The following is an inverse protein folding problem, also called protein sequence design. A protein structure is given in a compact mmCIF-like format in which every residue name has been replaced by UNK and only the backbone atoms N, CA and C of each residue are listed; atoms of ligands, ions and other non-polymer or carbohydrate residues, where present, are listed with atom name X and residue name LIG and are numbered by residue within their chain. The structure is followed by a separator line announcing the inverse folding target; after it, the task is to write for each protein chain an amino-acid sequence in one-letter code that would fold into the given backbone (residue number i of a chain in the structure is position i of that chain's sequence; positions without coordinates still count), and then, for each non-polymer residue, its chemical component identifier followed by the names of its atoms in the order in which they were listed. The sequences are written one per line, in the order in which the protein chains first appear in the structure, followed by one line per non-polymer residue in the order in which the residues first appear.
data_IF_285307455725
#
_entry.id   IF_285307455725
#
_cell.length_a   1.000
_cell.length_b   1.000
_cell.length_c   1.000
_cell.angle_alpha   90.00
_cell.angle_beta   90.00
_cell.angle_gamma   90.00
#
_symmetry.space_group_name_H-M   'P 1'
#
loop_
_entity.id
_entity.type
_entity.pdbx_description
1 polymer ?
#
# COMPACT_ATOMS: atom_id res chain seq x y z
N UNK A 1 39.58 7.97 11.21
CA UNK A 1 39.01 6.62 10.78
C UNK A 1 39.48 6.21 10.01
N UNK A 2 40.17 5.43 9.75
CA UNK A 2 40.68 4.17 8.71
C UNK A 2 39.62 3.62 7.71
N UNK A 3 39.15 3.76 6.57
CA UNK A 3 38.28 3.50 5.41
C UNK A 3 39.05 2.43 5.23
N UNK A 4 38.81 1.18 5.97
CA UNK A 4 39.26 -0.33 5.94
C UNK A 4 38.16 -0.80 4.64
N UNK A 5 38.68 -1.85 3.75
CA UNK A 5 37.37 -2.79 3.46
C UNK A 5 36.21 -3.53 3.89
N UNK A 6 36.68 -3.22 5.34
CA UNK A 6 35.42 -3.51 6.05
C UNK A 6 35.15 -2.98 6.86
N UNK A 7 35.12 -1.61 6.66
CA UNK A 7 34.51 -0.47 7.15
C UNK A 7 32.60 -0.32 7.08
N UNK A 8 32.87 -0.54 5.80
CA UNK A 8 30.92 -0.87 5.45
C UNK A 8 30.32 -1.73 6.23
N UNK A 9 30.85 -2.87 5.80
CA UNK A 9 30.18 -4.14 7.02
C UNK A 9 29.90 -3.89 8.56
N UNK A 10 30.90 -3.78 8.83
CA UNK A 10 31.30 -3.22 10.44
C UNK A 10 30.11 -2.27 11.01
N UNK A 11 30.31 -0.75 10.15
CA UNK A 11 29.23 -0.33 10.43
C UNK A 11 27.49 -0.80 10.15
N UNK A 12 27.36 -1.67 9.10
CA UNK A 12 26.26 -2.16 8.50
C UNK A 12 26.16 -3.04 10.11
N UNK A 13 26.84 -3.53 10.51
CA UNK A 13 26.43 -4.38 11.42
C UNK A 13 26.13 -3.24 12.95
N UNK A 14 26.25 -2.71 13.13
CA UNK A 14 26.22 -1.79 14.03
C UNK A 14 24.86 -1.43 14.06
N UNK A 15 24.61 -0.71 12.96
CA UNK A 15 23.35 -0.38 12.71
C UNK A 15 22.26 -1.14 12.15
N UNK A 16 22.36 -2.41 12.36
CA UNK A 16 21.94 -3.26 12.65
C UNK A 16 21.73 -4.20 13.64
N UNK A 17 22.13 -4.16 14.63
CA UNK A 17 22.41 -4.74 16.22
C UNK A 17 21.09 -3.13 16.61
N UNK A 18 21.39 -1.67 16.81
CA UNK A 18 21.04 -0.89 16.95
C UNK A 18 19.52 -0.50 16.58
N UNK A 19 19.03 -1.03 14.84
CA UNK A 19 18.14 -1.01 14.89
C UNK A 19 17.18 -2.20 15.63
N UNK A 20 17.45 -3.78 15.76
CA UNK A 20 16.72 -4.67 16.67
C UNK A 20 16.88 -3.88 17.50
N UNK A 21 18.13 -3.49 18.87
CA UNK A 21 17.62 -3.15 19.86
C UNK A 21 16.38 -2.18 20.07
N UNK A 22 16.58 -1.53 18.89
CA UNK A 22 15.56 -0.27 19.28
C UNK A 22 13.88 -0.91 19.28
N UNK A 23 13.65 -1.79 18.05
CA UNK A 23 12.66 -2.62 17.80
C UNK A 23 12.16 -3.20 19.20
N UNK A 24 13.30 -3.90 19.41
CA UNK A 24 12.62 -4.72 20.70
C UNK A 24 12.32 -4.08 21.82
N UNK A 25 13.44 -2.74 22.58
CA UNK A 25 12.62 -1.74 23.29
C UNK A 25 11.44 -1.38 23.10
N UNK A 26 11.15 -0.68 22.07
CA UNK A 26 9.63 -0.05 21.65
C UNK A 26 9.11 -0.80 20.87
N UNK A 27 8.67 -2.18 21.01
CA UNK A 27 7.44 -2.86 19.98
C UNK A 27 6.59 -2.28 19.62
N UNK A 28 5.65 -1.68 20.78
CA UNK A 28 4.23 -0.41 20.63
C UNK A 28 4.63 0.28 19.66
N UNK A 29 5.82 1.26 19.44
CA UNK A 29 6.14 2.01 18.84
C UNK A 29 6.33 1.69 17.38
N UNK A 30 6.95 0.83 17.17
CA UNK A 30 7.66 0.14 16.06
C UNK A 30 6.39 -0.35 15.05
N UNK A 31 5.26 -0.90 15.82
CA UNK A 31 4.40 -1.59 15.24
C UNK A 31 3.06 -0.28 15.12
N UNK A 32 2.91 0.36 15.68
CA UNK A 32 2.06 1.60 15.19
C UNK A 32 2.92 2.37 13.91
N UNK A 33 3.97 2.67 13.99
CA UNK A 33 4.89 2.87 12.72
C UNK A 33 4.70 2.09 11.31
N UNK A 34 4.92 0.68 11.65
CA UNK A 34 4.65 -0.23 10.55
C UNK A 34 2.68 -0.10 9.80
N UNK A 35 1.84 0.16 11.08
CA UNK A 35 0.63 0.39 11.09
C UNK A 35 0.23 1.71 10.11
N UNK A 36 0.58 2.88 10.21
CA UNK A 36 1.01 3.81 9.50
C UNK A 36 1.62 4.14 8.09
N UNK A 37 2.89 3.37 8.07
CA UNK A 37 3.00 2.76 6.92
C UNK A 37 2.35 2.23 5.75
N UNK A 38 1.68 1.13 6.28
CA UNK A 38 0.64 0.22 5.42
C UNK A 38 -0.30 1.06 4.70
N UNK A 39 -1.33 2.22 6.02
CA UNK A 39 -1.97 3.21 5.65
C UNK A 39 -1.68 4.22 4.21
N UNK A 40 -0.50 4.91 4.80
CA UNK A 40 0.21 5.68 3.66
C UNK A 40 0.60 4.96 2.33
N UNK A 41 0.94 3.66 2.48
CA UNK A 41 1.43 3.37 1.54
C UNK A 41 -0.27 2.95 0.50
N UNK A 42 -1.03 2.52 1.10
CA UNK A 42 -2.61 2.23 0.32
C UNK A 42 -3.04 3.39 0.29
N UNK A 43 -3.23 3.98 1.13
CA UNK A 43 -4.09 5.39 0.70
C UNK A 43 -3.34 6.65 0.33
N UNK A 44 -2.77 7.53 0.98
CA UNK A 44 -2.11 9.00 1.06
C UNK A 44 -0.75 8.88 2.26
N UNK A 45 0.35 9.66 1.76
CA UNK A 45 0.98 9.88 3.19
C UNK A 45 0.61 11.50 3.29
N UNK A 46 -0.02 11.45 4.44
CA UNK A 46 -0.25 12.69 4.72
C UNK A 46 1.04 13.57 5.62
N UNK A 47 1.68 13.04 5.59
CA UNK A 47 3.32 13.80 6.34
C UNK A 47 4.28 13.80 5.18
N UNK A 48 4.11 13.89 3.79
CA UNK A 48 5.40 13.39 3.08
C UNK A 48 5.68 14.77 2.75
N UNK A 49 6.52 15.40 3.17
CA UNK A 49 7.60 16.25 2.65
C UNK A 49 8.04 16.83 1.58
N UNK A 50 7.42 15.69 0.24
CA UNK A 50 7.51 16.58 -0.95
C UNK A 50 6.09 17.41 -1.29
N UNK A 51 6.73 18.67 -1.46
CA UNK A 51 5.40 19.77 -1.73
C UNK A 51 4.62 19.42 -3.14
N UNK A 52 4.92 18.63 -4.08
CA UNK A 52 4.26 18.43 -5.00
C UNK A 52 3.40 17.36 -4.91
N UNK A 53 3.60 16.69 -3.41
CA UNK A 53 3.12 15.18 -3.58
C UNK A 53 1.41 15.54 -3.46
N UNK A 54 0.79 16.35 -3.13
CA UNK A 54 -0.29 17.18 -1.91
C UNK A 54 -0.84 18.02 -3.26
N UNK A 55 -0.75 17.73 -4.70
CA UNK A 55 -1.33 18.54 -5.34
C UNK A 55 -2.56 17.36 -5.54
N UNK A 56 -3.50 18.17 -5.59
CA UNK A 56 -5.26 17.87 -6.15
C UNK A 56 -5.31 16.97 -7.17
N UNK A 57 -4.69 17.04 -8.35
CA UNK A 57 -4.74 16.13 -9.65
C UNK A 57 -3.84 14.94 -9.06
N UNK A 58 -3.14 14.46 -8.40
CA UNK A 58 -2.98 13.32 -7.68
C UNK A 58 -3.52 12.70 -6.98
N UNK A 59 -3.78 13.59 -6.05
CA UNK A 59 -4.44 12.84 -4.83
C UNK A 59 -5.93 12.65 -4.39
N UNK A 60 -6.86 13.45 -5.91
CA UNK A 60 -8.14 12.88 -6.15
C UNK A 60 -8.40 11.72 -6.62
N UNK A 61 -7.64 11.19 -7.91
CA UNK A 61 -7.93 9.70 -8.34
C UNK A 61 -6.92 8.55 -7.66
N UNK A 62 -6.07 8.96 -6.64
CA UNK A 62 -5.78 8.02 -5.84
C UNK A 62 -6.62 7.78 -4.74
N UNK A 63 -7.34 8.38 -4.33
CA UNK A 63 -8.21 8.56 -2.83
C UNK A 63 -9.45 7.87 -3.59
N UNK A 64 -9.83 7.98 -4.70
CA UNK A 64 -10.87 7.71 -5.79
C UNK A 64 -10.63 5.78 -5.72
N UNK A 65 -9.34 5.71 -6.49
CA UNK A 65 -8.82 3.79 -6.34
C UNK A 65 -8.56 3.75 -5.06
N UNK A 66 -8.35 4.14 -4.18
CA UNK A 66 -8.04 3.27 -2.95
C UNK A 66 -9.28 3.03 -2.24
N UNK A 67 -9.97 3.99 -2.19
CA UNK A 67 -11.45 3.93 -1.49
C UNK A 67 -12.16 2.68 -1.85
N UNK A 68 -12.33 3.06 -3.44
CA UNK A 68 -13.11 2.13 -4.46
C UNK A 68 -12.67 0.48 -4.61
N UNK A 69 -11.22 0.73 -4.34
CA UNK A 69 -10.61 -0.78 -4.81
C UNK A 69 -11.06 -1.92 -3.45
N UNK A 70 -11.28 -1.62 -1.77
CA UNK A 70 -11.60 -2.26 -1.36
C UNK A 70 -13.17 -2.57 -1.34
N UNK A 71 -14.26 -2.46 -1.44
CA UNK A 71 -15.55 -2.76 -2.17
C UNK A 71 -15.23 -3.78 -3.28
N UNK A 72 -14.68 -3.05 -4.09
CA UNK A 72 -13.70 -3.95 -5.70
C UNK A 72 -13.75 -5.11 -5.20
N UNK A 73 -13.07 -5.57 -4.44
CA UNK A 73 -12.23 -6.61 -4.22
C UNK A 73 -13.31 -7.79 -3.47
N UNK A 74 -13.88 -7.23 -2.32
CA UNK A 74 -14.99 -7.91 -2.38
C UNK A 74 -15.99 -8.73 -3.21
N UNK A 75 -16.21 -8.14 -4.05
CA UNK A 75 -17.40 -7.82 -5.13
C UNK A 75 -16.75 -8.75 -5.93
N UNK A 76 -15.74 -8.41 -6.39
CA UNK A 76 -15.04 -9.68 -7.11
C UNK A 76 -14.69 -10.56 -6.70
N UNK A 77 -14.32 -11.09 -5.42
CA UNK A 77 -14.53 -12.34 -4.79
C UNK A 77 -15.54 -12.93 -4.70
N UNK A 78 -17.19 -12.21 -4.80
CA UNK A 78 -18.26 -12.52 -5.14
C UNK A 78 -18.73 -13.19 -6.18
N UNK A 79 -18.36 -12.09 -6.99
CA UNK A 79 -18.56 -11.89 -8.72
C UNK A 79 -18.31 -13.59 -9.48
N UNK A 80 -16.84 -13.49 -9.35
CA UNK A 80 -16.00 -14.22 -9.73
C UNK A 80 -15.37 -15.76 -8.99
N UNK A 81 -15.84 -16.47 -8.80
CA UNK A 81 -15.85 -17.93 -8.52
C UNK A 81 -14.44 -18.60 -8.92
N UNK A 82 -13.57 -17.62 -8.98
CA UNK A 82 -11.85 -17.98 -9.69
C UNK A 82 -10.88 -17.84 -8.65
N UNK A 83 -10.06 -18.74 -8.46
CA UNK A 83 -9.17 -18.72 -7.43
C UNK A 83 -7.97 -17.40 -8.19
N UNK A 84 -8.14 -17.22 -9.48
CA UNK A 84 -7.56 -15.68 -9.69
C UNK A 84 -7.50 -14.45 -8.65
N UNK A 85 -8.45 -14.52 -8.58
CA UNK A 85 -9.01 -12.79 -7.68
C UNK A 85 -8.50 -13.14 -6.71
N UNK A 86 -8.19 -14.30 -5.74
CA UNK A 86 -7.61 -14.62 -4.41
C UNK A 86 -6.08 -14.50 -5.01
N UNK A 87 -5.63 -14.92 -5.76
CA UNK A 87 -3.76 -14.73 -6.21
C UNK A 87 -3.71 -13.41 -6.01
N UNK A 88 -4.58 -12.39 -6.29
CA UNK A 88 -4.16 -11.48 -7.16
C UNK A 88 -4.70 -9.86 -5.40
N UNK A 89 -5.55 -10.82 -5.19
CA UNK A 89 -5.37 -9.92 -3.30
C UNK A 89 -4.59 -10.50 -2.40
N UNK A 90 -4.26 -11.52 -2.61
CA UNK A 90 -2.90 -12.30 -1.82
C UNK A 90 -1.31 -10.99 -2.56
N UNK A 91 -1.58 -11.26 -3.55
CA UNK A 91 -0.04 -10.22 -4.14
C UNK A 91 -0.56 -9.24 -3.56
N UNK A 92 -1.45 -8.13 -3.85
CA UNK A 92 -1.80 -6.99 -3.00
C UNK A 92 -1.45 -7.29 -1.58
N UNK A 93 -1.94 -8.09 -1.11
CA UNK A 93 -0.98 -7.74 0.71
C UNK A 93 -0.19 -8.16 1.08
N UNK A 94 0.46 -9.42 -0.18
CA UNK A 94 2.35 -9.10 -0.01
C UNK A 94 2.73 -8.03 -0.03
N UNK A 95 2.51 -6.95 -1.47
CA UNK A 95 3.19 -6.12 -1.68
C UNK A 95 2.94 -4.77 -1.01
N UNK A 96 1.96 -5.06 -0.15
CA UNK A 96 1.83 -3.49 1.06
C UNK A 96 2.49 -3.94 2.18
N UNK A 97 2.18 -5.15 2.75
CA UNK A 97 2.94 -5.50 3.51
C UNK A 97 4.82 -5.62 3.79
N UNK A 98 4.93 -6.08 2.44
CA UNK A 98 6.39 -6.11 2.15
C UNK A 98 7.44 -4.62 1.75
N UNK A 99 6.57 -3.73 1.26
CA UNK A 99 7.11 -2.42 1.07
C UNK A 99 6.41 -2.00 1.86
N UNK A 100 6.23 -1.99 3.01
CA UNK A 100 5.68 -1.02 4.26
C UNK A 100 7.13 -1.42 5.22
N UNK A 101 7.73 -2.59 5.31
CA UNK A 101 8.73 -2.34 5.95
C UNK A 101 9.95 -1.70 5.47
N UNK A 102 9.99 -1.46 4.57
CA UNK A 102 11.03 -0.54 4.01
C UNK A 102 10.49 1.42 3.71
N UNK A 103 11.27 1.96 3.71
CA UNK A 103 10.87 3.68 3.09
C UNK A 103 9.95 3.80 2.27
N UNK A 104 9.09 4.08 2.10
CA UNK A 104 7.76 4.85 1.24
C UNK A 104 8.18 5.50 0.50
N UNK A 105 8.59 5.15 -0.76
CA UNK A 105 8.87 6.66 -1.65
C UNK A 105 7.65 6.59 -2.65
N UNK A 106 7.01 7.70 -3.32
CA UNK A 106 5.53 8.06 -3.91
C UNK A 106 5.86 6.71 -5.44
N UNK A 107 6.78 6.61 -5.76
CA UNK A 107 7.36 6.15 -6.98
C UNK A 107 7.21 4.22 -6.68
N UNK A 108 6.86 3.74 -5.23
CA UNK A 108 6.36 2.48 -5.28
C UNK A 108 5.34 2.41 -4.76
N UNK A 109 4.15 3.76 -4.66
CA UNK A 109 3.05 3.18 -5.05
C UNK A 109 2.36 3.02 -6.50
N UNK A 110 3.27 2.88 -7.47
CA UNK A 110 2.56 2.33 -8.77
C UNK A 110 2.15 1.10 -8.90
N UNK A 111 3.08 0.10 -8.43
CA UNK A 111 2.74 -1.37 -8.36
C UNK A 111 1.35 -1.42 -7.54
N UNK A 112 0.67 -0.58 -6.86
CA UNK A 112 -0.60 -1.24 -5.72
C UNK A 112 -1.27 -0.17 -6.59
N UNK A 113 -1.02 0.49 -7.23
CA UNK A 113 -2.21 2.03 -7.68
C UNK A 113 -2.65 0.91 -9.32
N UNK A 114 -1.87 0.34 -9.70
CA UNK A 114 -2.57 -1.16 -10.98
C UNK A 114 -3.42 -2.20 -10.41
N UNK A 115 -3.48 -2.39 -8.80
CA UNK A 115 -3.98 -3.40 -8.37
C UNK A 115 -5.44 -2.72 -7.78
N UNK A 116 -5.14 -1.75 -7.68
CA UNK A 116 -6.42 -0.83 -6.94
C UNK A 116 -7.32 -0.25 -8.47
N UNK A 117 -6.80 -0.01 -9.29
CA UNK A 117 -7.89 0.07 -10.50
C UNK A 117 -8.32 -1.04 -10.88
N UNK A 118 -7.94 -2.12 -10.62
CA UNK A 118 -8.50 -3.33 -11.51
C UNK A 118 -9.36 -3.73 -10.34
N UNK A 119 -9.45 -3.17 -9.11
CA UNK A 119 -10.30 -3.78 -8.11
C UNK A 119 -11.26 -3.07 -8.15
N UNK A 120 -10.91 -1.54 -8.33
CA UNK A 120 -11.90 -0.56 -8.44
C UNK A 120 -13.25 -0.85 -9.97
N UNK A 121 -12.66 -1.25 -10.97
CA UNK A 121 -13.52 -1.88 -12.25
C UNK A 121 -14.35 -2.73 -11.64
N UNK A 122 -14.50 -3.48 -10.85
CA UNK A 122 -14.98 -4.39 -10.61
C UNK A 122 -16.83 -3.60 -9.61
N UNK A 123 -16.01 -2.20 -8.55
CA UNK A 123 -16.78 -1.94 -7.96
C UNK A 123 -17.66 -1.03 -8.87
N UNK A 124 -17.00 -0.19 -9.85
CA UNK A 124 -17.75 0.79 -10.67
C UNK A 124 -19.02 -0.17 -11.50
N UNK A 125 -18.40 -1.87 -12.11
CA UNK A 125 -19.41 -2.13 -12.74
C UNK A 125 -20.39 -2.61 -12.07
N UNK A 126 -20.37 -3.33 -10.95
CA UNK A 126 -21.87 -3.07 -9.63
C UNK A 126 -22.50 -2.05 -9.80
N UNK A 127 -22.08 -1.03 -9.36
CA UNK A 127 -22.71 0.57 -9.05
C UNK A 127 -23.13 0.69 -10.50
N UNK A 128 -22.91 0.52 -11.75
CA UNK A 128 -23.30 0.89 -13.22
C UNK A 128 -24.46 -0.68 -13.18
N UNK A 129 -24.14 -1.16 -13.16
CA UNK A 129 -25.45 -2.69 -13.32
C UNK A 129 -26.62 -2.25 -12.11
N UNK A 130 -26.23 -1.93 -11.27
CA UNK A 130 -27.44 -1.71 -9.78
C UNK A 130 -28.25 -0.29 -10.73
N UNK A 131 -27.39 0.70 -11.39
CA UNK A 131 -28.10 1.64 -11.46
C UNK A 131 -29.21 1.60 -12.21
N UNK A 132 -28.99 0.77 -14.04
CA UNK A 132 -29.43 0.20 -15.44
C UNK A 132 -30.66 -0.09 -14.64
N UNK A 133 -30.55 -1.48 -13.87
CA UNK A 133 -31.74 -2.03 -13.31
C UNK A 133 -33.00 -1.39 -12.54
N UNK A 134 -32.39 -0.50 -11.85
CA UNK A 134 -33.31 0.83 -11.38
C UNK A 134 -34.15 1.59 -12.09
N UNK A 135 -33.96 1.34 -13.30
CA UNK A 135 -34.44 2.66 -14.47
C UNK A 135 -35.03 2.11 -15.59
N UNK A 136 -35.34 1.00 -15.47
CA UNK A 136 -36.00 -0.82 -15.77
C UNK A 136 -37.16 -0.95 -15.46
N UNK A 137 -37.44 -0.90 -14.12
CA UNK A 137 -38.42 -1.13 -12.97
C UNK A 137 -39.21 0.57 -12.69
#
# INVERSE_FOLDING_TARGET
INKDNQYEINRDKVFKKEALSNIFSEKKKYFFLYLQKILSYFFLDINSSIKNYYNPAHIIPALIFSVSSIPGAFIGLKKIKNSKIIYLIFLACVLIGFISIFFILPRYKISIISLQILFSIFFFEYLYEKYTKRKST
#
